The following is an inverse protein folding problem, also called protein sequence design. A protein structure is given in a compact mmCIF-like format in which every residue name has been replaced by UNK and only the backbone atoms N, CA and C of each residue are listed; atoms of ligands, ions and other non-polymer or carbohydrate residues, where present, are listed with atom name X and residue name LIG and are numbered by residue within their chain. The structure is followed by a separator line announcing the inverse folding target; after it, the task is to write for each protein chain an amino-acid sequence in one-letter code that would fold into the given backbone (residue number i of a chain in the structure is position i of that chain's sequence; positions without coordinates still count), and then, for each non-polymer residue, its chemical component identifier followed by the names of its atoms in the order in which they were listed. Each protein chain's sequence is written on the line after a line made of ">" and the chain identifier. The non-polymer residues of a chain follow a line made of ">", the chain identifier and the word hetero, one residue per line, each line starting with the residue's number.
data_IF_520431658857
#
_entry.id   IF_520431658857
#
_cell.length_a   1.000
_cell.length_b   1.000
_cell.length_c   1.000
_cell.angle_alpha   90.00
_cell.angle_beta   90.00
_cell.angle_gamma   90.00
#
_symmetry.space_group_name_H-M   'P 1'
#
loop_
_entity.id
_entity.type
_entity.pdbx_description
1 polymer ?
#
# COMPACT_ATOMS: atom_id res chain seq x y z
N UNK A 1 -4.56 27.06 3.67
CA UNK A 1 -3.76 25.45 4.46
C UNK A 1 -2.71 25.39 3.29
N UNK A 2 -1.29 26.08 3.68
CA UNK A 2 -0.18 25.33 4.31
C UNK A 2 -0.15 23.75 3.34
N UNK A 3 0.84 23.63 2.47
CA UNK A 3 1.51 22.56 2.34
C UNK A 3 2.71 22.51 1.30
N UNK A 4 3.38 23.81 2.10
CA UNK A 4 4.75 24.10 0.95
C UNK A 4 5.68 22.79 1.46
N UNK A 5 5.11 21.47 1.32
CA UNK A 5 5.57 20.54 1.17
C UNK A 5 6.28 19.92 0.02
N UNK A 6 7.74 20.84 0.23
CA UNK A 6 8.42 20.60 -0.81
C UNK A 6 9.31 19.63 -1.26
N UNK A 7 9.26 18.56 -2.34
CA UNK A 7 8.98 17.19 -2.25
C UNK A 7 10.61 17.00 -2.07
N UNK A 8 11.49 16.52 -1.52
CA UNK A 8 12.68 16.49 -1.19
C UNK A 8 13.53 15.68 -2.16
N UNK A 9 14.35 17.00 -2.95
CA UNK A 9 15.10 16.35 -4.09
C UNK A 9 15.35 15.14 -4.09
N UNK A 10 15.65 14.14 -5.30
CA UNK A 10 15.90 13.11 -5.50
C UNK A 10 17.15 13.22 -4.91
N UNK A 11 18.09 13.72 -4.58
CA UNK A 11 19.59 13.40 -4.59
C UNK A 11 19.75 13.30 -2.97
N UNK A 12 18.50 14.60 -2.26
CA UNK A 12 19.20 14.29 -1.06
C UNK A 12 18.00 13.09 -0.13
N UNK A 13 17.31 12.64 -1.35
CA UNK A 13 16.64 11.35 -1.02
C UNK A 13 17.58 10.02 -1.15
N UNK A 14 18.22 10.19 -2.30
CA UNK A 14 19.24 9.19 -2.16
C UNK A 14 20.18 9.11 -1.18
N UNK A 15 20.90 9.96 -0.72
CA UNK A 15 21.76 10.20 0.58
C UNK A 15 20.56 9.60 1.89
N UNK A 16 19.39 10.12 1.84
CA UNK A 16 18.59 9.57 3.43
C UNK A 16 18.74 7.89 3.16
N UNK A 17 18.53 7.51 2.27
CA UNK A 17 18.03 5.94 2.05
C UNK A 17 19.01 4.65 2.20
N UNK A 18 20.43 5.76 2.40
CA UNK A 18 21.63 4.87 2.50
C UNK A 18 21.65 4.38 4.21
N UNK A 19 20.85 5.11 5.07
CA UNK A 19 20.94 5.34 6.64
C UNK A 19 20.05 3.94 7.48
N UNK A 20 18.70 3.80 6.25
CA UNK A 20 18.08 3.24 6.48
C UNK A 20 17.75 1.73 6.71
N UNK A 21 17.11 0.95 7.49
CA UNK A 21 17.12 -0.36 7.62
C UNK A 21 16.50 -1.04 6.00
N UNK A 22 16.40 -1.87 5.79
CA UNK A 22 15.69 -3.11 4.75
C UNK A 22 14.05 -2.80 5.45
N UNK A 23 13.83 -3.22 5.99
CA UNK A 23 12.21 -3.23 6.73
C UNK A 23 11.55 -1.75 6.06
N UNK A 24 12.81 -0.69 6.80
CA UNK A 24 12.19 0.67 6.35
C UNK A 24 11.71 1.35 5.11
N UNK A 25 12.87 0.49 4.16
CA UNK A 25 12.84 0.76 2.69
C UNK A 25 11.81 0.31 2.24
N UNK A 26 11.08 -0.95 2.20
CA UNK A 26 9.75 -1.54 1.80
C UNK A 26 8.94 -0.91 2.73
N UNK A 27 8.88 -0.07 3.88
CA UNK A 27 7.84 0.42 4.10
C UNK A 27 7.30 1.59 3.35
N UNK A 28 8.66 2.30 3.19
CA UNK A 28 8.76 3.71 2.01
C UNK A 28 7.94 3.07 0.67
N UNK A 29 8.64 2.23 0.17
CA UNK A 29 7.86 1.58 -1.17
C UNK A 29 6.63 1.21 -1.32
N UNK A 30 5.92 0.74 0.07
CA UNK A 30 4.45 0.80 0.39
C UNK A 30 3.67 1.53 0.18
N UNK A 31 4.30 2.92 1.18
CA UNK A 31 3.53 3.89 1.31
C UNK A 31 3.73 4.85 -0.43
N UNK A 32 4.54 4.86 -1.32
CA UNK A 32 4.72 5.31 -2.08
C UNK A 32 3.91 4.82 -3.50
N UNK A 33 3.70 3.65 -3.25
CA UNK A 33 3.32 2.77 -4.23
C UNK A 33 1.43 3.01 -3.66
N UNK A 34 0.96 3.13 -2.54
CA UNK A 34 -0.47 3.81 -1.85
C UNK A 34 -0.59 5.14 -1.99
N UNK A 35 0.10 6.17 -2.10
CA UNK A 35 0.08 7.41 -3.04
C UNK A 35 -0.15 7.39 -4.75
N UNK A 36 0.57 6.81 -5.04
CA UNK A 36 0.69 6.67 -6.41
C UNK A 36 -0.67 5.98 -7.00
N UNK A 37 -1.46 4.96 -6.58
CA UNK A 37 -2.60 4.55 -6.75
C UNK A 37 -3.70 5.45 -6.40
N UNK A 38 -3.91 6.15 -5.48
CA UNK A 38 -4.77 7.22 -4.97
C UNK A 38 -4.36 8.64 -6.02
N UNK A 39 -3.07 9.28 -6.45
CA UNK A 39 -2.84 9.62 -7.23
C UNK A 39 -3.53 9.64 -9.20
N UNK A 40 -3.27 8.52 -9.31
CA UNK A 40 -3.80 7.47 -10.22
C UNK A 40 -5.34 7.30 -10.60
N UNK A 41 -6.05 7.01 -9.59
CA UNK A 41 -7.83 6.98 -9.36
C UNK A 41 -7.74 8.31 -9.44
N UNK A 42 -7.27 9.52 -8.82
CA UNK A 42 -7.86 10.96 -8.62
C UNK A 42 -7.74 11.37 -9.65
N UNK A 43 -6.79 11.15 -10.86
CA UNK A 43 -6.54 11.76 -12.14
C UNK A 43 -7.47 11.33 -12.75
N UNK A 44 -7.94 9.28 -12.94
CA UNK A 44 -8.92 8.57 -13.67
C UNK A 44 -10.35 9.28 -13.58
N UNK A 45 -10.65 9.55 -12.33
CA UNK A 45 -12.23 10.59 -12.10
C UNK A 45 -12.14 11.41 -12.76
N UNK A 46 -11.24 12.69 -12.20
CA UNK A 46 -11.20 14.05 -13.14
C UNK A 46 -10.95 13.71 -14.68
N UNK A 47 -10.16 12.50 -15.52
CA UNK A 47 -10.39 12.53 -16.91
C UNK A 47 -11.62 12.13 -17.29
N UNK A 48 -12.36 11.43 -16.40
CA UNK A 48 -13.94 10.81 -16.43
C UNK A 48 -15.10 12.41 -16.36
N UNK A 49 -14.52 13.20 -15.43
CA UNK A 49 -15.36 14.54 -15.39
C UNK A 49 -15.10 15.11 -16.48
N UNK A 50 -13.78 15.25 -17.42
CA UNK A 50 -13.84 15.67 -18.20
C UNK A 50 -14.49 15.27 -19.62
N UNK A 51 -14.60 13.98 -19.66
CA UNK A 51 -15.09 13.47 -21.36
C UNK A 51 -16.63 13.70 -21.16
N UNK A 52 -17.05 14.51 -22.58
CA UNK A 52 -18.37 14.59 -22.79
C UNK A 52 -19.45 13.89 -22.95
N UNK A 53 -18.94 12.74 -23.12
CA UNK A 53 -19.61 11.85 -23.25
C UNK A 53 -20.47 10.42 -21.87
N UNK A 54 -19.52 11.07 -20.96
CA UNK A 54 -19.63 10.35 -19.56
C UNK A 54 -20.41 11.24 -18.63
N UNK A 55 -19.85 12.45 -18.81
CA UNK A 55 -20.41 13.61 -17.81
C UNK A 55 -21.57 14.70 -18.71
N UNK A 56 -23.00 15.08 -18.46
CA UNK A 56 -23.74 15.81 -18.95
C UNK A 56 -22.82 17.15 -18.55
N UNK A 57 -22.40 17.57 -17.26
CA UNK A 57 -22.00 18.73 -16.45
C UNK A 57 -20.70 19.41 -17.04
N UNK A 58 -20.01 18.40 -17.51
CA UNK A 58 -19.05 18.95 -18.49
C UNK A 58 -19.01 19.81 -19.47
N UNK A 59 -20.47 19.94 -19.93
CA UNK A 59 -21.11 20.83 -21.06
C UNK A 59 -21.27 22.13 -20.74
N UNK A 60 -21.51 22.08 -19.29
CA UNK A 60 -21.08 23.74 -18.16
C UNK A 60 -20.16 24.26 -18.28
N UNK A 61 -18.93 23.13 -17.93
CA UNK A 61 -17.19 23.71 -17.92
C UNK A 61 -17.16 24.98 -18.98
N UNK A 62 -16.70 25.75 -18.91
CA UNK A 62 -15.69 26.89 -19.40
C UNK A 62 -14.54 26.58 -20.16
N UNK A 63 -13.87 26.51 -21.45
CA UNK A 63 -12.81 26.17 -21.74
C UNK A 63 -11.31 26.06 -20.46
N UNK A 64 -11.37 27.64 -19.90
CA UNK A 64 -10.79 28.02 -19.08
C UNK A 64 -10.73 26.83 -17.32
N UNK A 65 -11.86 26.55 -16.94
CA UNK A 65 -12.31 25.59 -16.26
C UNK A 65 -12.06 24.02 -16.81
N UNK A 66 -11.66 23.67 -17.95
CA UNK A 66 -11.55 22.22 -18.41
C UNK A 66 -9.99 21.84 -18.37
N UNK A 67 -8.72 23.44 -18.53
CA UNK A 67 -7.97 23.48 -18.90
C UNK A 67 -7.24 23.71 -17.25
N UNK A 68 -7.72 24.07 -16.40
CA UNK A 68 -7.32 23.99 -14.82
C UNK A 68 -7.32 22.09 -14.28
N UNK A 69 -8.52 21.76 -15.14
CA UNK A 69 -8.64 20.63 -14.36
C UNK A 69 -7.30 19.61 -15.01
N UNK A 70 -7.69 19.83 -16.33
CA UNK A 70 -6.09 18.90 -17.34
C UNK A 70 -4.55 19.17 -16.43
N UNK A 71 -4.83 20.89 -16.14
CA UNK A 71 -3.79 21.30 -15.36
C UNK A 71 -3.37 20.69 -13.82
N UNK A 72 -4.55 20.41 -13.25
CA UNK A 72 -4.24 19.17 -12.11
C UNK A 72 -4.00 18.06 -12.24
N UNK A 73 -4.35 17.61 -13.09
CA UNK A 73 -4.32 15.75 -13.88
C UNK A 73 -2.75 15.91 -14.55
N UNK A 74 -2.42 17.29 -14.74
CA UNK A 74 -0.83 17.17 -15.18
C UNK A 74 0.14 17.05 -14.21
N UNK A 75 0.09 17.98 -13.43
CA UNK A 75 0.82 18.13 -11.60
C UNK A 75 0.50 17.14 -11.13
N UNK A 76 -0.44 16.50 -11.28
CA UNK A 76 -0.49 14.98 -10.45
C UNK A 76 0.56 14.17 -10.99
N UNK A 77 0.51 14.02 -12.11
CA UNK A 77 1.49 12.76 -13.37
C UNK A 77 2.98 13.41 -12.99
N UNK A 78 3.19 14.63 -13.14
CA UNK A 78 4.79 14.68 -12.13
C UNK A 78 4.73 14.35 -11.31
N UNK A 79 4.20 14.47 -9.87
CA UNK A 79 4.29 13.76 -8.88
C UNK A 79 4.28 12.70 -9.01
N UNK A 80 3.41 11.40 -9.44
CA UNK A 80 3.53 10.14 -9.61
C UNK A 80 4.80 9.60 -10.39
N UNK A 81 5.31 10.19 -11.36
CA UNK A 81 6.86 10.44 -12.15
C UNK A 81 7.88 10.42 -11.04
N UNK A 82 7.42 11.03 -9.87
CA UNK A 82 9.09 11.99 -8.79
C UNK A 82 8.63 10.43 -7.96
N UNK A 83 7.50 10.08 -7.60
CA UNK A 83 7.77 9.15 -6.56
C UNK A 83 7.95 7.36 -6.89
N UNK A 84 7.57 7.04 -8.71
CA UNK A 84 8.22 6.14 -9.23
C UNK A 84 9.99 6.11 -9.42
N UNK A 85 10.26 7.46 -9.84
CA UNK A 85 11.69 7.68 -9.48
C UNK A 85 12.19 7.56 -8.19
N UNK A 86 11.47 7.82 -6.67
CA UNK A 86 11.91 7.44 -5.79
C UNK A 86 12.05 5.86 -5.59
N UNK A 87 11.23 5.06 -5.81
CA UNK A 87 10.78 3.63 -5.95
C UNK A 87 12.35 2.90 -6.73
N UNK A 88 12.07 3.87 -7.48
CA UNK A 88 13.42 3.13 -8.49
C UNK A 88 15.05 3.43 -7.78
N UNK A 89 15.01 4.46 -7.08
CA UNK A 89 16.36 4.66 -6.17
C UNK A 89 16.78 3.49 -4.68
N UNK A 90 14.95 3.30 -4.38
CA UNK A 90 14.86 2.39 -3.39
C UNK A 90 15.41 0.90 -3.56
N UNK A 91 15.45 0.29 -4.78
CA UNK A 91 15.13 -0.81 -5.64
C UNK A 91 17.06 -0.73 -6.00
N UNK A 92 17.28 0.22 -6.30
CA UNK A 92 19.20 0.20 -6.54
C UNK A 92 19.72 0.24 -4.87
N UNK A 93 19.19 0.62 -4.08
CA UNK A 93 19.66 0.84 -3.31
C UNK A 93 19.59 -0.71 -1.74
N UNK A 94 18.45 -1.54 -2.38
CA UNK A 94 18.52 -2.79 -1.70
C UNK A 94 19.12 -3.74 -2.90
N UNK A 95 19.22 -3.37 -3.75
CA UNK A 95 20.61 -4.64 -5.01
C UNK A 95 21.88 -4.45 -4.84
N UNK A 96 22.39 -2.76 -3.89
CA UNK A 96 23.63 -2.43 -3.67
C UNK A 96 24.10 -3.16 -2.25
N UNK A 97 23.48 -3.63 -1.24
CA UNK A 97 23.12 -4.47 -0.17
C UNK A 97 23.32 -5.97 -0.44
N UNK A 98 23.66 -6.52 -1.56
CA UNK A 98 23.26 -7.41 -2.39
C UNK A 98 22.06 -8.48 -1.69
N UNK A 99 20.90 -7.77 -1.86
CA UNK A 99 19.51 -7.96 -1.77
C UNK A 99 18.67 -8.27 -2.96
N UNK A 100 18.13 -9.06 -3.07
CA UNK A 100 16.89 -9.52 -4.34
C UNK A 100 16.12 -8.50 -3.53
N UNK A 101 16.08 -7.53 -5.13
CA UNK A 101 14.52 -6.73 -5.50
C UNK A 101 13.16 -7.42 -5.29
N UNK A 102 12.72 -7.43 -4.48
CA UNK A 102 11.37 -8.05 -4.30
C UNK A 102 9.79 -6.81 -4.32
N UNK A 103 9.25 -7.27 -5.54
CA UNK A 103 8.15 -6.00 -5.67
C UNK A 103 7.04 -6.40 -4.87
N UNK A 104 6.41 -5.31 -3.82
CA UNK A 104 5.73 -5.40 -2.99
C UNK A 104 4.22 -5.32 -3.54
N UNK A 105 3.99 -4.74 -4.58
CA UNK A 105 2.59 -4.30 -5.54
C UNK A 105 2.25 -6.29 -5.86
N UNK A 106 3.29 -7.07 -6.59
CA UNK A 106 2.65 -8.07 -7.18
C UNK A 106 2.79 -9.31 -5.97
N UNK A 107 3.05 -9.22 -4.87
CA UNK A 107 3.61 -10.08 -3.98
C UNK A 107 1.94 -9.99 -2.99
N UNK A 108 1.06 -8.97 -3.51
CA UNK A 108 -0.15 -8.64 -3.05
C UNK A 108 -1.11 -9.77 -3.71
N UNK A 109 -0.35 -10.33 -4.53
CA UNK A 109 -2.04 -11.37 -5.30
C UNK A 109 -1.63 -13.11 -4.89
N UNK A 110 -0.10 -12.75 -4.96
CA UNK A 110 0.47 -14.22 -5.15
C UNK A 110 1.03 -14.91 -3.73
N UNK A 111 0.14 -14.82 -3.09
CA UNK A 111 0.15 -16.16 -1.98
C UNK A 111 -0.43 -17.67 -1.81
N UNK A 112 -0.04 -17.81 -3.12
CA UNK A 112 -0.06 -19.82 -3.82
C UNK A 112 1.29 -19.76 -4.30
N UNK A 113 2.03 -20.47 -2.99
CA UNK A 113 3.17 -21.49 -2.74
C UNK A 113 4.18 -21.67 -4.09
N UNK A 114 5.39 -21.53 -3.30
CA UNK A 114 6.18 -22.49 -3.79
C UNK A 114 7.48 -21.50 -2.58
N UNK A 115 7.75 -22.56 -1.78
CA UNK A 115 9.04 -22.28 -0.48
C UNK A 115 8.57 -22.51 1.08
N UNK A 116 8.39 -23.72 1.43
CA UNK A 116 7.57 -24.28 2.40
C UNK A 116 9.00 -23.77 3.83
N UNK A 117 8.09 -23.61 5.18
CA UNK A 117 8.93 -23.03 6.10
C UNK A 117 9.81 -24.00 6.59
N UNK A 118 10.69 -23.97 7.02
CA UNK A 118 11.85 -24.54 7.64
C UNK A 118 11.33 -24.19 9.17
N UNK A 119 10.62 -25.57 9.74
CA UNK A 119 10.57 -25.73 11.22
C UNK A 119 11.80 -25.39 12.38
N UNK A 120 11.62 -24.15 13.00
CA UNK A 120 12.46 -23.69 13.99
C UNK A 120 11.91 -24.89 15.02
N UNK A 121 12.97 -26.00 15.50
CA UNK A 121 12.40 -27.12 16.50
C UNK A 121 14.13 -25.99 17.39
N UNK A 122 13.67 -25.93 18.76
CA UNK A 122 13.89 -25.97 19.84
C UNK A 122 13.25 -25.10 21.08
N UNK A 123 12.65 -26.35 21.84
CA UNK A 123 13.66 -26.97 22.44
C UNK A 123 13.35 -26.30 23.88
N UNK A 124 12.58 -27.28 24.98
CA UNK A 124 12.69 -27.14 26.26
C UNK A 124 11.41 -26.58 27.14
N UNK A 125 10.72 -26.99 28.33
CA UNK A 125 10.87 -28.62 28.66
C UNK A 125 9.72 -28.28 29.47
N UNK A 126 8.82 -30.06 30.11
CA UNK A 126 9.15 -30.18 31.28
C UNK A 126 7.25 -29.25 31.94
N UNK A 127 6.03 -30.94 31.45
CA UNK A 127 6.07 -32.00 33.06
C UNK A 127 4.78 -31.42 33.36
N UNK A 128 3.88 -32.34 33.87
CA UNK A 128 2.89 -32.28 34.53
C UNK A 128 1.34 -31.99 34.23
N UNK A 129 0.45 -32.49 34.15
CA UNK A 129 -0.26 -34.18 34.08
C UNK A 129 -1.92 -34.04 35.22
N UNK A 130 -2.64 -35.11 34.32
CA UNK A 130 -3.37 -35.44 34.94
C UNK A 130 -4.64 -34.46 35.61
N UNK A 131 -5.84 -34.41 35.03
CA UNK A 131 -7.35 -35.47 35.56
C UNK A 131 -8.17 -34.89 34.42
N UNK A 132 -9.02 -35.87 33.49
CA UNK A 132 -10.48 -36.90 33.59
C UNK A 132 -11.23 -36.57 34.13
N UNK A 133 -12.37 -36.01 33.32
CA UNK A 133 -13.64 -36.74 33.76
C UNK A 133 -15.04 -35.88 34.18
N UNK A 134 -15.69 -35.34 33.53
CA UNK A 134 -17.10 -35.70 33.43
C UNK A 134 -17.87 -34.74 34.70
N UNK A 135 -19.16 -34.32 34.31
CA UNK A 135 -20.82 -34.21 34.99
C UNK A 135 -21.08 -33.21 34.19
N UNK A 136 -22.76 -34.54 34.14
CA UNK A 136 -23.84 -33.62 33.25
C UNK A 136 -25.01 -32.80 33.83
N UNK A 137 -25.77 -32.35 33.41
CA UNK A 137 -26.85 -31.52 33.86
C UNK A 137 -27.74 -30.65 32.53
N UNK A 138 -28.52 -30.92 32.32
CA UNK A 138 -29.74 -31.32 32.07
C UNK A 138 -30.88 -29.95 32.49
N UNK A 139 -31.40 -29.36 31.42
CA UNK A 139 -31.99 -27.91 31.31
C UNK A 139 -32.98 -27.90 30.00
N UNK A 140 -33.71 -28.54 29.74
CA UNK A 140 -34.82 -28.29 29.20
C UNK A 140 -36.02 -27.48 29.34
N UNK A 141 -36.24 -26.44 28.16
CA UNK A 141 -37.58 -25.67 28.51
C UNK A 141 -38.00 -24.24 28.82
N UNK A 142 -38.28 -24.02 27.23
CA UNK A 142 -39.08 -23.10 26.82
C UNK A 142 -38.88 -21.21 26.79
N UNK A 143 -39.18 -20.57 26.09
CA UNK A 143 -39.76 -18.97 26.77
C UNK A 143 -39.40 -18.26 25.25
N UNK A 144 -40.21 -18.38 24.21
CA UNK A 144 -40.98 -17.39 23.25
C UNK A 144 -40.31 -16.28 22.79
N UNK A 145 -40.24 -16.17 21.45
CA UNK A 145 -40.12 -15.34 20.66
C UNK A 145 -41.16 -14.17 20.92
N UNK A 146 -40.82 -12.83 20.76
CA UNK A 146 -41.44 -11.78 20.09
C UNK A 146 -40.58 -10.58 20.13
#
# INVERSE_FOLDING_TARGET
>A
MSAESHPINLTAFAEVIQELTLSTLYAKVAELHNSIAKLEYSNRQLEEFLNPEQEEDRAELTEDEVKDFEGYIAENEGVIRSMKERIALVKVEVENRGQRWIDVEKNGEDRDNDGAPAPITNGTGQNGGIEQQGESGSGDDVGVHL
#
